data_IF_212695097145
#
_entry.id   IF_212695097145
#
_cell.length_a   1.000
_cell.length_b   1.000
_cell.length_c   1.000
_cell.angle_alpha   90.00
_cell.angle_beta   90.00
_cell.angle_gamma   90.00
#
_symmetry.space_group_name_H-M   'P 1'
#
loop_
_entity.id
_entity.type
_entity.pdbx_description
1 polymer ?
#
# COMPACT_ATOMS: atom_id res chain seq x y z
N UNK A 1 -1.08 28.62 4.67
CA UNK A 1 -0.15 28.15 5.03
C UNK A 1 1.05 27.62 4.11
N UNK A 2 2.47 27.10 4.77
CA UNK A 2 3.43 26.45 3.95
C UNK A 2 3.06 24.82 4.03
N UNK A 3 3.16 23.70 3.49
CA UNK A 3 2.63 22.77 3.08
C UNK A 3 4.10 21.86 3.80
N UNK A 4 5.39 22.86 4.46
CA UNK A 4 6.25 21.87 4.81
C UNK A 4 5.90 21.98 6.00
N UNK A 5 5.13 22.95 6.64
CA UNK A 5 5.08 22.65 7.89
C UNK A 5 3.83 21.32 8.35
N UNK A 6 2.82 21.08 7.02
CA UNK A 6 2.37 19.61 7.33
C UNK A 6 3.29 18.99 7.44
N UNK A 7 4.04 18.56 6.33
CA UNK A 7 5.03 17.59 5.87
C UNK A 7 5.96 17.34 7.33
N UNK A 8 6.52 18.11 7.61
CA UNK A 8 7.65 18.14 9.23
C UNK A 8 6.59 17.92 10.30
N UNK A 9 5.68 18.24 10.52
CA UNK A 9 5.04 17.80 11.50
C UNK A 9 4.48 15.93 11.24
N UNK A 10 3.73 15.57 10.54
CA UNK A 10 3.60 13.99 9.87
C UNK A 10 4.78 13.40 10.31
N UNK A 11 5.73 14.05 9.20
CA UNK A 11 7.33 13.07 9.40
C UNK A 11 7.50 12.72 10.75
N UNK A 12 7.75 13.89 11.23
CA UNK A 12 8.34 13.97 12.53
C UNK A 12 7.31 13.32 13.53
N UNK A 13 6.12 13.28 13.97
CA UNK A 13 5.88 12.56 14.37
C UNK A 13 5.72 10.62 13.94
N UNK A 14 5.43 10.68 13.01
CA UNK A 14 5.99 9.32 11.79
C UNK A 14 7.69 8.80 12.60
N UNK A 15 8.77 9.59 12.92
CA UNK A 15 10.12 9.58 13.40
C UNK A 15 10.19 8.80 14.72
N UNK A 16 9.06 10.21 15.34
CA UNK A 16 8.97 9.54 16.55
C UNK A 16 8.26 8.55 17.21
N UNK A 17 7.12 8.23 16.14
CA UNK A 17 6.45 7.01 16.43
C UNK A 17 7.46 5.73 16.52
N UNK A 18 7.99 5.96 15.16
CA UNK A 18 8.76 4.22 14.68
C UNK A 18 10.51 4.38 15.68
N UNK A 19 10.68 5.57 16.34
CA UNK A 19 11.65 5.53 17.25
C UNK A 19 11.72 5.23 18.60
N UNK A 20 10.38 5.59 19.52
CA UNK A 20 10.26 5.43 20.60
C UNK A 20 9.11 4.59 20.82
N UNK A 21 7.84 4.81 20.51
CA UNK A 21 6.65 4.28 20.70
C UNK A 21 7.07 2.48 19.69
N UNK A 22 7.32 2.15 18.82
CA UNK A 22 7.28 1.03 18.61
C UNK A 22 8.57 0.14 19.17
N UNK A 23 9.26 1.26 19.63
CA UNK A 23 10.64 0.36 20.76
C UNK A 23 10.11 -0.19 22.15
N UNK A 24 8.87 0.35 22.15
CA UNK A 24 8.39 0.13 23.51
C UNK A 24 7.44 -1.19 23.52
N UNK A 25 6.21 -0.74 22.31
CA UNK A 25 5.70 -2.26 21.74
C UNK A 25 6.67 -2.98 21.68
N UNK A 26 7.89 -3.29 21.34
CA UNK A 26 8.69 -4.30 20.87
C UNK A 26 9.38 -5.04 22.09
N UNK A 27 9.81 -4.20 23.05
CA UNK A 27 10.80 -4.76 24.06
C UNK A 27 9.80 -4.91 24.98
N UNK A 28 8.16 -3.78 26.09
CA UNK A 28 8.01 -4.43 26.89
C UNK A 28 6.22 -4.74 27.03
N UNK A 29 5.61 -5.03 25.11
CA UNK A 29 4.19 -5.67 24.90
C UNK A 29 4.54 -6.37 24.40
N UNK A 30 5.64 -6.71 23.66
CA UNK A 30 5.54 -8.25 22.50
C UNK A 30 6.64 -8.77 22.84
N UNK A 31 7.94 -8.06 23.87
CA UNK A 31 8.89 -8.98 24.37
C UNK A 31 9.82 -9.72 23.31
N UNK A 32 9.59 -9.24 22.31
CA UNK A 32 10.22 -10.10 20.98
C UNK A 32 11.75 -10.39 21.18
N UNK A 33 12.62 -10.27 22.25
CA UNK A 33 13.83 -10.61 22.56
C UNK A 33 13.67 -12.00 23.35
N UNK A 34 12.13 -12.38 24.01
CA UNK A 34 12.17 -13.85 24.69
C UNK A 34 11.73 -14.49 24.35
N UNK A 35 11.56 -14.56 22.48
CA UNK A 35 11.25 -15.46 21.28
C UNK A 35 12.68 -16.45 21.08
N UNK A 36 12.64 -17.56 21.74
CA UNK A 36 13.60 -18.98 21.86
C UNK A 36 13.48 -19.62 20.56
N UNK A 37 12.52 -19.72 19.92
CA UNK A 37 11.83 -20.80 19.15
C UNK A 37 12.26 -20.42 17.73
N UNK A 38 11.72 -21.61 16.61
CA UNK A 38 12.19 -20.74 15.37
C UNK A 38 11.09 -19.89 14.56
N UNK A 39 11.23 -19.26 13.74
CA UNK A 39 10.14 -18.59 13.11
C UNK A 39 9.26 -19.52 11.81
N UNK A 40 7.99 -19.69 11.65
CA UNK A 40 7.47 -20.46 10.83
C UNK A 40 8.38 -20.63 9.64
N UNK A 41 8.77 -19.26 8.98
CA UNK A 41 9.56 -19.81 7.95
C UNK A 41 10.94 -20.90 7.77
N UNK A 42 10.76 -20.89 9.25
CA UNK A 42 11.91 -22.16 9.29
C UNK A 42 11.79 -23.40 9.40
N UNK A 43 10.77 -23.24 10.92
CA UNK A 43 10.31 -24.55 10.82
C UNK A 43 9.47 -25.47 10.28
N UNK A 44 8.49 -24.87 9.35
CA UNK A 44 7.46 -25.21 8.21
C UNK A 44 7.97 -25.02 7.14
N UNK A 45 9.34 -24.86 6.63
CA UNK A 45 9.89 -24.62 5.39
C UNK A 45 9.45 -25.62 4.03
N UNK A 46 8.78 -25.09 3.45
CA UNK A 46 8.25 -25.97 2.29
C UNK A 46 8.57 -25.06 0.91
N UNK A 47 9.23 -24.03 1.00
CA UNK A 47 9.69 -23.24 -0.66
C UNK A 47 8.42 -22.98 -1.72
N UNK A 48 7.51 -22.64 -0.59
CA UNK A 48 6.08 -22.20 -1.38
C UNK A 48 5.62 -20.74 -0.96
N UNK A 49 5.10 -21.47 0.33
CA UNK A 49 4.80 -20.61 1.41
C UNK A 49 5.53 -19.98 2.65
N UNK A 50 5.82 -21.05 3.25
CA UNK A 50 6.95 -20.54 4.31
C UNK A 50 8.56 -20.50 3.87
N UNK A 51 9.03 -19.81 3.66
CA UNK A 51 9.97 -19.62 2.91
C UNK A 51 11.01 -18.11 3.64
N UNK A 52 12.41 -18.40 4.39
CA UNK A 52 12.59 -17.71 5.08
C UNK A 52 13.35 -16.33 4.11
N UNK A 53 12.84 -15.03 4.07
CA UNK A 53 13.17 -14.26 3.57
C UNK A 53 14.17 -13.38 4.04
N UNK A 54 15.00 -12.51 3.54
CA UNK A 54 16.02 -11.54 4.18
C UNK A 54 14.99 -10.06 4.17
N UNK A 55 15.86 -9.63 5.17
CA UNK A 55 14.31 -8.51 5.76
C UNK A 55 14.33 -7.55 4.73
N UNK A 56 15.33 -7.05 4.02
CA UNK A 56 14.51 -6.08 2.78
C UNK A 56 13.85 -6.35 1.84
N UNK A 57 13.67 -8.03 1.55
CA UNK A 57 13.29 -8.17 0.31
C UNK A 57 12.02 -8.41 1.32
N UNK A 58 11.44 -8.63 2.40
CA UNK A 58 10.52 -9.18 3.02
C UNK A 58 9.85 -7.95 3.58
N UNK A 59 10.65 -6.53 3.64
CA UNK A 59 9.99 -5.38 4.36
C UNK A 59 9.13 -4.85 2.82
N UNK A 60 10.10 -5.07 1.55
CA UNK A 60 10.00 -4.15 0.28
C UNK A 60 8.23 -5.01 -0.08
N UNK A 61 8.29 -6.74 0.36
CA UNK A 61 6.97 -7.15 -0.66
C UNK A 61 6.22 -6.90 0.97
N UNK A 62 5.93 -6.42 2.21
CA UNK A 62 4.93 -6.55 2.79
C UNK A 62 4.63 -5.23 2.73
N UNK A 63 5.46 -3.97 2.76
CA UNK A 63 5.37 -2.59 2.39
C UNK A 63 4.47 -2.28 0.84
N UNK A 64 4.81 -2.81 0.07
CA UNK A 64 4.42 -2.57 -1.63
C UNK A 64 2.46 -3.68 -1.16
N UNK A 65 2.88 -4.55 -0.73
CA UNK A 65 1.76 -5.32 -0.54
C UNK A 65 0.23 -4.27 0.09
N UNK A 66 0.94 -3.64 1.48
CA UNK A 66 -0.57 -3.02 2.18
C UNK A 66 -0.49 -1.53 1.35
N UNK A 67 0.49 -1.11 0.65
CA UNK A 67 0.59 0.50 0.73
C UNK A 67 -0.28 0.17 -1.17
N UNK A 68 -1.48 0.00 -1.16
CA UNK A 68 -2.40 -0.07 -2.57
C UNK A 68 -2.56 1.39 -2.92
N UNK A 69 -3.83 1.14 -3.96
CA UNK A 69 -3.92 2.51 -4.04
C UNK A 69 -4.72 3.53 -3.41
N UNK A 70 -5.66 2.75 -2.83
CA UNK A 70 -6.68 3.02 -1.27
C UNK A 70 -5.59 4.59 -0.49
N UNK A 71 -4.27 4.44 -0.32
CA UNK A 71 -4.15 5.24 1.17
C UNK A 71 -3.27 6.47 -0.25
N UNK A 72 -3.53 6.47 -1.50
CA UNK A 72 -3.39 7.67 -2.22
C UNK A 72 -4.83 8.54 -2.26
N UNK A 73 -6.36 7.30 -3.19
CA UNK A 73 -7.22 7.69 -3.18
C UNK A 73 -8.16 8.31 -2.11
N UNK A 74 -8.19 7.87 -0.92
CA UNK A 74 -8.95 8.33 0.13
C UNK A 74 -8.50 9.00 0.77
N UNK A 75 -7.17 9.76 1.23
CA UNK A 75 -6.46 11.20 1.49
C UNK A 75 -6.47 12.21 0.75
N UNK A 76 -6.90 12.03 -0.53
CA UNK A 76 -6.80 13.03 -1.81
C UNK A 76 -8.94 12.96 -1.30
N UNK A 77 -9.28 12.50 -1.20
CA UNK A 77 -10.63 12.34 -1.45
C UNK A 77 -11.26 12.85 0.00
N UNK A 78 -10.76 13.13 1.19
CA UNK A 78 -10.71 13.61 2.56
C UNK A 78 -9.97 14.62 2.77
N UNK A 79 -9.36 14.97 1.70
CA UNK A 79 -9.34 16.76 1.70
C UNK A 79 -10.29 17.99 1.44
N UNK A 80 -11.20 16.78 1.42
CA UNK A 80 -12.94 17.05 0.76
C UNK A 80 -13.34 18.37 2.36
N UNK A 81 -12.70 17.72 3.45
CA UNK A 81 -13.50 17.82 5.07
C UNK A 81 -12.78 19.42 5.46
N UNK A 82 -11.38 19.10 4.66
CA UNK A 82 -10.72 20.37 5.34
C UNK A 82 -8.95 19.29 5.54
N UNK A 83 -7.90 20.07 5.47
CA UNK A 83 -6.63 19.38 5.36
C UNK A 83 -6.44 18.57 6.96
N UNK A 84 -6.98 19.53 8.06
CA UNK A 84 -6.40 19.42 9.57
C UNK A 84 -7.42 17.96 10.20
N UNK A 85 -8.80 17.68 9.93
CA UNK A 85 -9.27 16.08 10.18
C UNK A 85 -8.26 15.18 9.38
N UNK A 86 -7.85 15.32 8.56
CA UNK A 86 -7.44 14.27 7.23
C UNK A 86 -6.23 14.11 7.99
N UNK A 87 -5.16 15.59 8.13
CA UNK A 87 -4.24 15.12 8.69
C UNK A 87 -3.77 14.43 9.81
N UNK A 88 -4.53 14.87 11.41
CA UNK A 88 -4.83 14.20 12.70
C UNK A 88 -4.88 12.86 12.51
N UNK A 89 -5.96 12.52 11.37
CA UNK A 89 -6.44 11.18 11.40
C UNK A 89 -5.57 10.10 10.74
N UNK A 90 -4.21 10.76 9.48
CA UNK A 90 -3.09 9.89 8.73
C UNK A 90 -2.15 10.04 10.44
N UNK A 91 -2.15 10.71 10.72
CA UNK A 91 -1.22 10.79 11.58
C UNK A 91 -1.41 10.04 12.62
N UNK A 92 -2.10 10.19 13.96
CA UNK A 92 -2.54 9.55 15.11
C UNK A 92 -2.86 8.20 14.39
N UNK A 93 -3.65 7.98 13.74
CA UNK A 93 -4.12 6.86 13.41
C UNK A 93 -3.38 5.53 13.22
N UNK A 94 -2.23 6.01 12.07
CA UNK A 94 -0.94 5.22 11.56
C UNK A 94 -0.34 5.13 12.97
N UNK A 95 0.15 5.95 13.48
CA UNK A 95 1.21 5.75 14.89
C UNK A 95 0.43 4.53 15.99
N UNK A 96 -0.17 4.99 15.97
CA UNK A 96 -1.19 4.72 17.15
C UNK A 96 -2.44 3.39 17.17
N UNK A 97 -2.38 3.51 16.08
CA UNK A 97 -3.83 2.10 15.60
C UNK A 97 -3.11 1.07 15.06
N UNK A 98 -2.85 1.44 13.11
CA UNK A 98 -2.53 0.93 12.20
C UNK A 98 -1.28 0.25 12.19
N UNK A 99 0.20 1.14 12.22
CA UNK A 99 1.34 0.54 13.11
C UNK A 99 1.17 -0.67 14.16
N UNK A 100 0.58 -0.34 15.05
CA UNK A 100 0.05 -1.55 16.41
C UNK A 100 -0.53 -2.51 16.06
N UNK A 101 -1.56 -2.43 15.00
CA UNK A 101 -2.22 -3.51 14.51
C UNK A 101 -1.65 -4.44 13.73
N UNK A 102 -0.77 -3.92 12.37
CA UNK A 102 -0.08 -4.49 11.79
C UNK A 102 0.91 -5.18 12.40
N UNK A 103 2.13 -4.08 13.38
CA UNK A 103 3.08 -4.84 14.07
C UNK A 103 2.50 -6.42 14.83
N UNK A 104 1.34 -6.22 15.84
CA UNK A 104 0.36 -7.17 16.48
C UNK A 104 0.23 -8.14 16.11
N UNK A 105 -0.40 -8.11 14.80
CA UNK A 105 -0.67 -9.10 13.55
C UNK A 105 0.25 -10.09 13.23
N UNK A 106 1.15 -9.55 12.83
CA UNK A 106 2.73 -10.16 12.71
C UNK A 106 3.36 -10.80 13.56
N UNK A 107 3.17 -10.03 14.87
CA UNK A 107 4.02 -10.92 15.75
C UNK A 107 3.29 -11.86 16.59
N UNK A 108 2.19 -11.76 16.57
CA UNK A 108 0.95 -12.89 17.15
C UNK A 108 1.20 -14.45 16.03
N UNK A 109 0.94 -13.64 14.64
CA UNK A 109 0.77 -14.58 13.55
C UNK A 109 1.91 -15.65 14.15
N UNK A 110 3.50 -14.82 13.75
CA UNK A 110 4.53 -15.81 13.80
C UNK A 110 4.81 -16.97 15.15
N UNK A 111 4.31 -16.07 16.75
CA UNK A 111 4.57 -16.87 17.53
C UNK A 111 3.26 -18.05 17.90
N UNK A 112 2.03 -18.13 16.79
CA UNK A 112 0.96 -18.89 16.86
C UNK A 112 1.31 -19.55 15.32
N UNK A 113 3.08 -19.92 14.80
CA UNK A 113 3.06 -20.96 13.90
C UNK A 113 2.88 -20.78 12.52
N UNK A 114 2.18 -18.68 11.90
CA UNK A 114 2.28 -18.52 11.15
C UNK A 114 0.75 -18.97 10.88
N UNK A 115 0.25 -19.32 11.53
CA UNK A 115 -1.52 -19.30 11.39
C UNK A 115 -2.28 -17.86 11.24
N UNK A 116 -3.25 -17.30 10.10
CA UNK A 116 -4.55 -16.72 10.05
C UNK A 116 -4.82 -16.23 11.18
N UNK A 117 -5.18 -14.27 11.28
CA UNK A 117 -5.91 -14.11 12.26
C UNK A 117 -7.20 -14.84 12.71
N UNK A 118 -7.86 -15.83 11.50
CA UNK A 118 -9.32 -16.04 12.11
C UNK A 118 -8.58 -17.59 12.70
N UNK A 119 -7.80 -18.40 12.60
CA UNK A 119 -7.51 -19.59 13.10
C UNK A 119 -7.32 -19.15 14.69
N UNK A 120 -6.41 -18.04 14.77
CA UNK A 120 -5.98 -17.14 15.80
C UNK A 120 -6.88 -16.83 16.78
N UNK A 121 -8.26 -16.28 16.34
CA UNK A 121 -9.51 -16.22 16.71
C UNK A 121 -10.32 -17.14 17.70
N UNK A 122 -10.53 -18.04 15.89
CA UNK A 122 -11.00 -19.65 16.69
C UNK A 122 -10.33 -19.78 18.22
N UNK A 123 -9.30 -19.92 18.56
CA UNK A 123 -8.16 -20.42 19.56
C UNK A 123 -8.32 -19.37 20.43
N UNK A 124 -8.46 -18.38 20.90
CA UNK A 124 -8.24 -17.20 21.55
C UNK A 124 -10.06 -17.36 22.13
N UNK A 125 -10.89 -16.83 21.38
CA UNK A 125 -12.27 -16.28 21.15
C UNK A 125 -12.86 -17.84 21.42
N UNK A 126 -13.13 -18.35 20.45
CA UNK A 126 -14.34 -19.52 20.46
C UNK A 126 -14.43 -19.70 18.65
N UNK A 127 -14.84 -21.09 18.60
CA UNK A 127 -15.57 -21.43 16.83
C UNK A 127 -15.96 -21.06 16.61
N UNK A 128 -17.12 -20.02 17.08
CA UNK A 128 -18.40 -19.27 16.30
C UNK A 128 -17.47 -17.92 15.79
N UNK A 129 -16.88 -17.38 16.43
CA UNK A 129 -15.91 -15.91 16.00
C UNK A 129 -14.82 -16.35 15.09
N UNK A 130 -14.54 -17.75 14.84
CA UNK A 130 -13.82 -17.77 13.72
C UNK A 130 -14.66 -17.88 12.38
N UNK A 131 -15.80 -18.88 12.47
CA UNK A 131 -16.71 -18.68 11.49
C UNK A 131 -17.13 -17.32 11.04
N UNK A 132 -17.41 -16.60 12.00
CA UNK A 132 -17.89 -15.15 11.58
C UNK A 132 -16.71 -14.71 10.76
N UNK A 133 -15.55 -14.55 11.73
CA UNK A 133 -14.72 -13.76 10.83
C UNK A 133 -14.05 -13.92 9.67
N UNK A 134 -13.78 -15.82 9.38
CA UNK A 134 -13.81 -16.17 7.89
C UNK A 134 -14.82 -16.15 7.27
N UNK A 135 -16.24 -15.60 7.18
CA UNK A 135 -17.02 -14.81 6.44
C UNK A 135 -17.09 -14.08 6.04
N UNK A 136 -16.93 -12.72 6.85
CA UNK A 136 -16.13 -11.27 6.66
C UNK A 136 -15.31 -11.28 6.08
N UNK A 137 -13.86 -12.41 6.45
CA UNK A 137 -13.01 -11.95 5.64
C UNK A 137 -13.11 -12.07 3.96
N UNK A 138 -14.03 -13.43 4.05
CA UNK A 138 -14.07 -13.76 2.00
C UNK A 138 -15.06 -12.67 1.72
N UNK A 139 -15.89 -12.12 2.47
CA UNK A 139 -16.82 -10.50 1.43
C UNK A 139 -15.70 -9.31 1.40
N UNK A 140 -14.64 -9.51 2.52
CA UNK A 140 -13.61 -8.53 1.93
C UNK A 140 -12.96 -8.46 1.19
N UNK A 141 -12.48 -9.50 1.15
CA UNK A 141 -11.31 -10.30 -0.09
C UNK A 141 -12.72 -9.99 -1.34
N UNK A 142 -13.21 -10.31 -1.42
CA UNK A 142 -14.72 -10.03 -2.62
C UNK A 142 -14.68 -8.45 -3.21
N UNK A 143 -14.84 -7.70 -2.08
CA UNK A 143 -14.78 -6.30 -2.02
C UNK A 143 -13.70 -5.61 -2.58
N UNK A 144 -12.59 -6.43 -2.12
CA UNK A 144 -11.06 -5.80 -2.29
C UNK A 144 -10.94 -5.91 -3.87
N UNK A 145 -10.83 -7.38 -4.02
CA UNK A 145 -10.38 -7.70 -5.68
C UNK A 145 -11.41 -6.67 -6.45
N UNK A 146 -12.59 -6.59 -6.37
CA UNK A 146 -13.45 -5.55 -6.91
C UNK A 146 -13.28 -3.73 -7.15
N UNK A 147 -12.94 -3.31 -6.05
CA UNK A 147 -12.39 -2.48 -6.02
C UNK A 147 -11.11 -1.76 -6.83
N UNK A 148 -10.32 -3.25 -6.72
CA UNK A 148 -8.87 -2.76 -7.26
C UNK A 148 -8.98 -3.03 -8.60
N UNK A 149 -9.53 -4.10 -9.13
CA UNK A 149 -9.63 -4.58 -10.10
C UNK A 149 -10.60 -3.37 -11.04
N UNK A 150 -11.81 -2.38 -10.47
CA UNK A 150 -12.47 -1.30 -11.32
C UNK A 150 -11.06 -0.24 -10.82
N UNK A 151 -10.36 0.28 -9.88
CA UNK A 151 -9.08 1.15 -10.00
C UNK A 151 -8.07 1.31 -11.37
N UNK A 152 -7.46 0.03 -11.26
CA UNK A 152 -6.52 -0.38 -11.97
C UNK A 152 -7.30 -0.40 -13.40
N UNK A 153 -8.22 -0.92 -13.82
CA UNK A 153 -8.67 -0.73 -15.51
C UNK A 153 -9.54 0.36 -15.32
N UNK A 154 -9.96 1.66 -14.83
CA UNK A 154 -9.92 3.39 -14.75
C UNK A 154 -8.43 3.26 -14.85
N UNK A 155 -7.61 3.48 -13.53
CA UNK A 155 -6.45 3.88 -14.69
C UNK A 155 -6.16 3.52 -15.74
N UNK A 156 -5.92 2.51 -16.00
CA UNK A 156 -5.69 1.64 -17.87
C UNK A 156 -6.19 2.37 -18.66
N UNK A 157 -7.25 2.91 -18.67
CA UNK A 157 -8.45 3.98 -19.78
C UNK A 157 -7.62 5.60 -19.72
N UNK A 158 -7.59 5.73 -18.25
CA UNK A 158 -7.22 7.51 -18.20
C UNK A 158 -5.65 7.90 -18.59
N UNK A 159 -4.89 6.42 -18.10
CA UNK A 159 -3.43 6.50 -18.17
C UNK A 159 -2.99 5.56 -19.04
N UNK A 160 -3.48 5.12 -20.79
CA UNK A 160 -2.77 4.15 -21.36
C UNK A 160 -1.35 4.04 -21.32
N UNK A 161 -0.07 5.29 -21.12
CA UNK A 161 1.12 4.96 -21.20
C UNK A 161 1.61 3.94 -20.00
N UNK A 162 1.09 3.77 -19.04
CA UNK A 162 1.16 2.83 -17.32
C UNK A 162 0.63 1.42 -18.17
N UNK A 163 0.30 1.15 -19.05
CA UNK A 163 -0.05 -0.30 -19.47
C UNK A 163 1.31 -0.84 -19.85
N UNK A 164 2.03 -0.66 -20.58
CA UNK A 164 3.23 -1.25 -20.69
C UNK A 164 4.24 -1.72 -19.90
N UNK A 165 4.48 -0.48 -19.04
CA UNK A 165 5.65 -0.46 -17.83
C UNK A 165 5.04 -1.40 -16.81
N UNK A 166 3.71 -1.48 -16.34
CA UNK A 166 3.16 -2.54 -15.36
C UNK A 166 3.18 -3.94 -15.25
N UNK A 167 3.10 -4.13 -16.69
CA UNK A 167 3.27 -5.81 -17.70
C UNK A 167 4.68 -6.23 -17.82
N UNK A 168 5.29 -4.92 -18.44
CA UNK A 168 6.99 -5.51 -18.29
C UNK A 168 7.66 -5.60 -17.18
N UNK A 169 7.01 -4.82 -15.82
CA UNK A 169 6.93 -5.24 -14.39
C UNK A 169 7.17 -7.07 -13.94
N UNK A 170 6.02 -7.32 -14.33
CA UNK A 170 5.64 -9.38 -14.45
C UNK A 170 7.19 -9.57 -14.96
N UNK A 171 7.38 -9.48 -16.46
CA UNK A 171 7.83 -10.50 -16.83
C UNK A 171 9.58 -10.40 -16.04
N UNK A 172 10.19 -9.04 -15.59
CA UNK A 172 11.01 -8.11 -14.82
C UNK A 172 10.82 -9.41 -13.81
N UNK A 173 9.87 -9.70 -13.08
CA UNK A 173 10.09 -9.92 -11.72
C UNK A 173 10.32 -11.53 -11.61
N UNK A 174 9.46 -12.43 -12.60
CA UNK A 174 9.83 -13.26 -12.70
C UNK A 174 11.37 -14.08 -13.01
N UNK A 175 12.15 -13.17 -13.63
CA UNK A 175 13.57 -13.78 -14.62
C UNK A 175 13.98 -13.34 -12.97
N UNK A 176 13.75 -12.24 -11.86
CA UNK A 176 14.36 -12.08 -11.10
C UNK A 176 14.44 -12.76 -10.13
N UNK A 177 13.04 -13.41 -9.22
CA UNK A 177 12.56 -14.19 -8.72
C UNK A 177 13.36 -15.78 -8.97
N UNK A 178 13.78 -16.03 -10.38
CA UNK A 178 14.67 -17.02 -10.79
C UNK A 178 15.95 -16.71 -10.13
N UNK A 179 16.20 -15.89 -10.63
CA UNK A 179 18.11 -15.32 -10.26
C UNK A 179 17.99 -15.68 -8.94
N UNK A 180 17.46 -15.36 -8.04
CA UNK A 180 17.07 -14.70 -6.64
C UNK A 180 17.19 -15.87 -5.86
N UNK A 181 16.11 -16.57 -6.48
CA UNK A 181 15.82 -17.97 -5.59
C UNK A 181 16.51 -19.22 -5.82
N UNK A 182 16.33 -19.35 -7.58
CA UNK A 182 17.30 -20.69 -7.95
C UNK A 182 19.03 -20.35 -8.17
N UNK A 183 19.59 -19.37 -8.40
CA UNK A 183 20.90 -19.15 -8.70
C UNK A 183 21.50 -18.34 -7.32
N UNK A 184 20.55 -18.33 -6.21
CA UNK A 184 21.01 -17.53 -5.19
C UNK A 184 21.78 -16.61 -5.67
N UNK A 185 21.65 -15.23 -6.43
CA UNK A 185 22.09 -13.90 -6.73
C UNK A 185 21.82 -12.74 -5.56
N UNK A 186 22.86 -12.33 -5.26
CA UNK A 186 22.42 -10.75 -4.51
C UNK A 186 21.14 -10.06 -4.95
N UNK A 187 20.08 -9.94 -4.57
CA UNK A 187 19.11 -9.25 -5.04
C UNK A 187 18.91 -7.85 -5.21
N UNK A 188 20.35 -7.32 -4.83
CA UNK A 188 21.00 -5.48 -4.65
C UNK A 188 20.70 -5.28 -5.95
N UNK A 189 21.18 -5.89 -6.78
CA UNK A 189 21.88 -5.86 -8.21
C UNK A 189 20.77 -5.68 -9.10
N UNK A 190 19.96 -6.85 -9.40
CA UNK A 190 19.18 -7.23 -10.33
C UNK A 190 18.08 -6.42 -9.75
N UNK A 191 17.67 -5.72 -8.84
CA UNK A 191 16.83 -4.68 -8.53
C UNK A 191 16.90 -3.43 -8.65
N UNK A 192 18.02 -3.01 -8.92
CA UNK A 192 18.43 -1.68 -9.25
C UNK A 192 18.31 -1.54 -11.01
N UNK A 193 18.83 -2.65 -11.47
CA UNK A 193 18.67 -2.47 -12.75
C UNK A 193 17.07 -2.83 -13.06
N UNK A 194 16.39 -3.31 -12.08
CA UNK A 194 15.00 -3.76 -13.16
C UNK A 194 14.58 -2.52 -12.59
N UNK A 195 14.81 -1.51 -11.93
CA UNK A 195 14.34 -0.06 -11.43
C UNK A 195 14.67 0.67 -12.67
N UNK A 196 15.77 0.50 -13.30
CA UNK A 196 16.21 1.39 -14.45
C UNK A 196 15.27 0.96 -15.68
N UNK A 197 15.39 -0.28 -15.67
CA UNK A 197 14.53 -0.74 -17.08
C UNK A 197 13.29 -0.46 -17.03
N UNK A 198 12.75 -0.24 -15.77
CA UNK A 198 11.12 0.30 -15.63
C UNK A 198 10.90 1.63 -15.57
N UNK A 199 11.75 2.31 -15.51
CA UNK A 199 11.63 3.64 -15.52
C UNK A 199 12.48 4.21 -17.57
N UNK A 200 13.03 3.32 -17.63
CA UNK A 200 12.75 3.04 -19.61
C UNK A 200 11.42 2.52 -20.27
N UNK A 201 10.58 1.89 -19.77
CA UNK A 201 9.80 1.34 -19.89
C UNK A 201 8.38 2.29 -19.54
N UNK A 202 8.75 2.88 -18.67
CA UNK A 202 8.16 4.34 -18.16
C UNK A 202 8.06 5.35 -19.58
N UNK A 203 9.40 5.75 -20.22
CA UNK A 203 9.49 6.54 -20.89
C UNK A 203 8.80 5.93 -22.32
N UNK A 204 9.35 5.13 -22.87
CA UNK A 204 8.78 4.03 -24.02
C UNK A 204 6.89 3.73 -24.11
N UNK A 205 6.20 4.01 -23.21
CA UNK A 205 5.29 3.69 -22.54
C UNK A 205 4.16 5.05 -23.25
N UNK A 206 5.05 6.44 -22.42
CA UNK A 206 5.06 7.83 -22.99
C UNK A 206 4.75 7.80 -24.77
N UNK A 207 5.49 7.03 -25.36
CA UNK A 207 5.81 6.91 -26.86
C UNK A 207 4.46 6.09 -27.71
N UNK A 208 4.46 5.01 -26.77
CA UNK A 208 3.72 3.98 -27.20
C UNK A 208 2.57 3.70 -26.32
N UNK A 209 1.39 4.28 -26.40
CA UNK A 209 -0.09 3.84 -25.29
C UNK A 209 -0.54 3.16 -25.57
N UNK A 210 -0.78 1.95 -24.90
CA UNK A 210 -1.89 0.87 -25.14
C UNK A 210 -3.21 1.24 -24.61
N UNK A 211 -3.89 1.08 -25.71
CA UNK A 211 -5.42 0.91 -25.41
C UNK A 211 -6.00 0.08 -26.41
N UNK A 212 -7.88 -0.46 -25.70
CA UNK A 212 -8.35 -1.46 -26.25
C UNK A 212 -8.88 -1.06 -27.47
N UNK A 213 -9.14 0.12 -27.32
CA UNK A 213 -9.52 0.90 -28.76
C UNK A 213 -8.94 0.16 -29.88
N UNK A 214 -7.82 0.48 -30.02
CA UNK A 214 -6.84 0.17 -31.06
C UNK A 214 -6.35 -1.17 -31.35
N UNK A 215 -7.38 -1.82 -30.42
CA UNK A 215 -7.33 -3.27 -30.51
C UNK A 215 -8.85 -3.90 -31.11
N UNK A 216 -9.51 -2.81 -31.14
CA UNK A 216 -11.27 -3.31 -31.92
C UNK A 216 -12.16 -3.50 -30.82
N UNK A 217 -11.89 -3.11 -29.57
CA UNK A 217 -12.81 -3.47 -28.47
C UNK A 217 -13.55 -1.78 -28.44
N UNK A 218 -15.09 -2.01 -28.25
CA UNK A 218 -15.53 -0.85 -28.02
C UNK A 218 -15.83 0.06 -26.72
N UNK A 219 -15.32 1.36 -26.78
CA UNK A 219 -15.28 2.44 -26.09
C UNK A 219 -15.84 1.29 -24.42
N UNK A 220 -17.17 1.55 -24.56
CA UNK A 220 -17.98 1.03 -23.58
C UNK A 220 -17.43 -0.06 -22.87
N UNK A 221 -16.65 -1.22 -23.37
CA UNK A 221 -16.37 -2.80 -22.89
C UNK A 221 -14.97 -2.26 -22.50
N UNK A 222 -14.29 -1.40 -22.78
CA UNK A 222 -12.93 -1.26 -22.28
C UNK A 222 -12.47 -1.65 -20.56
N UNK A 223 -13.15 -0.76 -19.95
CA UNK A 223 -12.99 -0.85 -18.49
C UNK A 223 -13.53 -2.30 -18.18
N UNK A 224 -14.13 -3.09 -18.74
CA UNK A 224 -14.51 -4.27 -18.48
C UNK A 224 -13.67 -5.35 -18.86
N UNK A 225 -13.53 -5.21 -20.16
CA UNK A 225 -12.21 -5.90 -20.78
C UNK A 225 -10.70 -6.15 -19.17
N UNK A 226 -10.73 -4.96 -19.23
CA UNK A 226 -9.08 -4.78 -18.54
C UNK A 226 -9.82 -5.73 -16.95
N UNK A 227 -10.59 -5.15 -16.27
CA UNK A 227 -11.16 -5.57 -15.20
C UNK A 227 -10.85 -7.61 -15.41
N UNK A 228 -11.60 -7.89 -16.35
CA UNK A 228 -11.54 -9.91 -16.64
C UNK A 228 -10.44 -9.75 -16.58
N UNK A 229 -9.63 -9.12 -17.66
CA UNK A 229 -7.72 -9.20 -17.92
C UNK A 229 -7.35 -9.56 -16.64
N UNK A 230 -7.33 -8.43 -15.42
CA UNK A 230 -6.97 -8.38 -14.10
C UNK A 230 -7.54 -9.30 -13.23
N UNK A 231 -8.43 -10.28 -13.42
CA UNK A 231 -9.05 -11.23 -12.33
C UNK A 231 -8.25 -12.56 -12.94
N UNK A 232 -8.15 -12.87 -14.51
CA UNK A 232 -7.41 -13.63 -14.94
C UNK A 232 -6.19 -13.80 -14.57
N UNK A 233 -4.75 -12.51 -14.42
CA UNK A 233 -3.94 -12.49 -14.10
C UNK A 233 -3.60 -13.04 -12.63
N UNK A 234 -4.89 -12.09 -11.87
CA UNK A 234 -4.93 -12.39 -10.29
C UNK A 234 -5.01 -14.05 -9.82
N UNK A 235 -6.20 -14.86 -10.67
CA UNK A 235 -5.90 -15.51 -10.37
C UNK A 235 -4.82 -16.84 -10.82
N UNK A 236 -4.38 -16.58 -12.07
CA UNK A 236 -2.80 -17.13 -12.47
C UNK A 236 -1.71 -17.04 -11.24
N UNK A 237 -1.42 -15.55 -11.00
CA UNK A 237 -0.39 -15.14 -9.87
C UNK A 237 -0.84 -15.97 -8.57
N UNK A 238 -2.38 -15.82 -8.09
CA UNK A 238 -2.32 -16.44 -6.74
C UNK A 238 -2.00 -18.20 -6.81
N UNK A 239 -1.81 -18.77 -8.02
CA UNK A 239 -1.50 -19.69 -7.87
C UNK A 239 0.31 -20.76 -8.08
N UNK A 240 0.81 -19.44 -7.92
CA UNK A 240 2.83 -19.22 -7.87
C UNK A 240 2.94 -19.34 -6.40
N UNK A 241 4.30 -19.72 -6.67
CA UNK A 241 4.84 -19.95 -5.20
C UNK A 241 5.32 -18.35 -5.20
N UNK A 242 5.32 -17.73 -3.86
CA UNK A 242 5.63 -16.52 -3.41
C UNK A 242 6.79 -16.20 -3.79
N UNK A 243 7.77 -16.96 -3.40
CA UNK A 243 9.10 -16.64 -4.38
C UNK A 243 9.24 -15.96 -5.81
N UNK A 244 8.48 -16.41 -6.38
CA UNK A 244 8.62 -16.75 -7.77
C UNK A 244 7.91 -15.59 -8.20
N UNK A 245 6.70 -14.89 -8.52
CA UNK A 245 6.62 -13.43 -8.55
C UNK A 245 5.80 -12.45 -7.65
N UNK A 246 5.56 -12.73 -6.07
CA UNK A 246 4.93 -11.94 -5.45
C UNK A 246 5.89 -11.27 -5.38
N UNK A 247 6.72 -11.81 -4.52
CA UNK A 247 7.89 -11.22 -3.59
C UNK A 247 8.91 -10.18 -4.19
N UNK A 248 9.12 -10.63 -5.52
CA UNK A 248 10.25 -9.83 -6.51
C UNK A 248 9.48 -9.01 -6.95
N UNK A 249 8.57 -8.69 -7.56
CA UNK A 249 7.72 -7.47 -7.59
C UNK A 249 7.20 -6.86 -6.69
N UNK A 250 7.20 -7.18 -5.84
CA UNK A 250 6.27 -5.97 -4.58
C UNK A 250 8.14 -5.39 -4.01
N UNK A 251 9.16 -6.47 -4.39
CA UNK A 251 10.38 -5.49 -4.03
C UNK A 251 11.09 -4.73 -4.99
N UNK A 252 10.48 -4.75 -6.19
CA UNK A 252 11.05 -3.74 -7.10
C UNK A 252 9.90 -2.75 -6.95
N UNK A 253 8.72 -3.09 -6.68
CA UNK A 253 7.86 -1.64 -6.74
C UNK A 253 8.32 -0.99 -5.57
N UNK A 254 8.87 -1.99 -4.12
CA UNK A 254 8.73 -1.01 -2.68
C UNK A 254 10.23 0.33 -3.32
N UNK A 255 10.99 -0.41 -4.15
CA UNK A 255 11.72 0.74 -4.66
C UNK A 255 11.39 1.81 -5.38
N UNK A 256 10.56 2.02 -6.07
CA UNK A 256 9.57 2.63 -6.92
C UNK A 256 9.06 3.39 -5.81
N UNK A 257 7.88 3.23 -4.97
CA UNK A 257 7.73 3.45 -4.10
C UNK A 257 8.21 4.61 -3.04
N UNK A 258 9.55 4.30 -3.21
CA UNK A 258 10.37 5.25 -2.32
C UNK A 258 10.99 6.22 -3.03
N UNK A 259 11.33 5.90 -4.09
CA UNK A 259 11.79 6.82 -4.68
C UNK A 259 10.97 7.81 -5.70
N UNK A 260 9.45 7.28 -5.90
CA UNK A 260 8.21 8.24 -5.76
C UNK A 260 8.07 9.38 -4.57
N UNK A 261 7.90 8.62 -3.09
CA UNK A 261 8.01 9.27 -2.11
C UNK A 261 8.74 10.55 -1.61
N UNK A 262 9.97 10.15 -1.84
CA UNK A 262 11.67 10.45 -2.17
C UNK A 262 11.13 12.06 -3.60
N UNK A 263 11.06 11.78 -4.14
CA UNK A 263 10.85 12.72 -5.10
C UNK A 263 10.04 13.22 -4.85
N UNK A 264 8.60 13.53 -4.13
CA UNK A 264 7.58 14.01 -4.04
C UNK A 264 7.94 14.99 -2.80
N UNK A 265 8.80 14.34 -1.39
CA UNK A 265 8.80 15.49 0.11
C UNK A 265 10.09 16.43 -0.46
N UNK A 266 10.81 15.75 -1.48
CA UNK A 266 12.04 16.92 -2.09
C UNK A 266 11.56 18.07 -2.46
N UNK A 267 10.58 17.60 -3.85
CA UNK A 267 9.78 18.93 -4.82
C UNK A 267 8.58 18.91 -3.78
N UNK A 268 8.33 19.03 -3.06
CA UNK A 268 7.72 19.58 -1.69
C UNK A 268 8.74 20.99 -1.30
N UNK A 269 9.60 20.42 -0.52
CA UNK A 269 10.77 21.19 -0.17
C UNK A 269 11.44 22.33 -0.70
N UNK A 270 11.55 21.90 -1.89
CA UNK A 270 11.90 22.60 -3.13
C UNK A 270 10.98 23.98 -3.37
N UNK A 271 9.49 23.71 -3.44
CA UNK A 271 8.84 24.30 -4.39
C UNK A 271 7.90 25.21 -3.17
N UNK A 272 7.45 24.54 -2.21
CA UNK A 272 7.21 24.93 -0.84
C UNK A 272 5.65 25.94 -1.44
N UNK A 273 4.89 24.84 -1.77
CA UNK A 273 3.57 25.23 -2.44
C UNK A 273 2.52 25.51 -0.86
N UNK A 274 1.61 26.52 -1.20
CA UNK A 274 1.13 27.58 -0.06
C UNK A 274 -0.31 26.04 -0.05
N UNK A 275 -0.67 26.25 1.11
CA UNK A 275 -1.72 25.49 1.27
C UNK A 275 -3.31 25.95 0.67
N UNK A 276 -3.71 25.92 0.23
CA UNK A 276 -5.00 26.96 -0.44
C UNK A 276 -6.20 26.40 0.24
N UNK A 277 -5.99 24.61 0.46
CA UNK A 277 -7.40 23.78 0.99
C UNK A 277 -7.94 24.93 2.64
N UNK A 278 -9.03 24.89 3.05
CA UNK A 278 -9.76 25.34 4.06
C UNK A 278 -8.73 24.50 5.11
N UNK A 279 -8.52 24.70 6.59
CA UNK A 279 -8.59 24.10 7.65
C UNK A 279 -8.96 22.72 8.00
N UNK A 280 -10.87 23.62 7.88
CA UNK A 280 -11.83 22.52 8.46
C UNK A 280 -13.02 23.25 7.06
N UNK A 281 -13.44 22.27 6.86
CA UNK A 281 -14.24 22.68 5.55
C UNK A 281 -16.03 22.99 6.67
N UNK A 282 -16.64 24.03 6.84
CA UNK A 282 -17.98 24.69 7.61
C UNK A 282 -18.90 24.65 6.86
N UNK A 283 -18.21 24.85 5.55
CA UNK A 283 -19.70 25.08 4.65
C UNK A 283 -20.24 23.85 3.56
N UNK A 284 -19.95 22.65 4.36
CA UNK A 284 -20.30 21.54 3.86
C UNK A 284 -22.29 21.71 4.00
N UNK A 285 -22.92 21.75 3.32
CA UNK A 285 -24.27 22.37 3.61
C UNK A 285 -25.00 20.85 4.31
N UNK A 286 -26.17 21.03 4.92
CA UNK A 286 -26.77 19.69 5.38
C UNK A 286 -26.98 18.26 4.21
N UNK A 287 -26.99 18.62 3.30
CA UNK A 287 -26.89 17.95 2.03
C UNK A 287 -25.66 17.21 1.28
N UNK A 288 -24.37 17.62 2.10
CA UNK A 288 -23.11 17.28 1.73
C UNK A 288 -22.51 16.01 2.85
N UNK A 289 -21.96 15.35 2.43
CA UNK A 289 -21.48 13.71 3.37
C UNK A 289 -20.74 14.32 4.68
N UNK A 290 -21.62 13.93 5.43
CA UNK A 290 -20.91 14.35 7.08
C UNK A 290 -19.22 13.34 7.31
N UNK A 291 -18.97 14.80 7.97
CA UNK A 291 -17.37 14.26 8.24
C UNK A 291 -17.43 13.06 8.82
N UNK A 292 -18.16 12.61 10.13
CA UNK A 292 -18.28 11.49 10.69
C UNK A 292 -19.88 10.30 10.31
N UNK A 293 -19.38 9.25 9.52
CA UNK A 293 -17.73 8.32 10.33
C UNK A 293 -17.49 8.45 8.42
N UNK A 294 -17.54 9.53 7.28
CA UNK A 294 -16.85 8.69 6.18
C UNK A 294 -15.53 9.51 5.74
N UNK A 295 -15.21 10.75 6.32
CA UNK A 295 -13.27 11.24 6.42
C UNK A 295 -13.09 9.95 7.01
N UNK A 296 -13.03 8.99 8.29
CA UNK A 296 -12.60 8.09 8.83
C UNK A 296 -12.62 6.97 8.41
N UNK A 297 -13.79 6.60 7.37
CA UNK A 297 -13.97 5.51 7.03
C UNK A 297 -12.88 5.30 5.48
N UNK A 298 -13.03 6.60 4.90
CA UNK A 298 -12.70 6.89 3.62
C UNK A 298 -10.55 6.69 3.60
N UNK A 299 -10.01 7.54 4.76
CA UNK A 299 -8.90 7.42 4.95
C UNK A 299 -8.38 5.96 5.58
N UNK A 300 -9.38 5.59 6.02
CA UNK A 300 -8.51 4.07 6.70
C UNK A 300 -7.85 3.35 6.09
N UNK A 301 -7.81 3.07 5.38
CA UNK A 301 -6.31 1.72 4.53
C UNK A 301 -5.55 2.98 4.68
N UNK A 302 -5.25 4.02 4.37
CA UNK A 302 -3.84 4.73 4.66
C UNK A 302 -3.63 5.45 5.70
N UNK A 303 -4.40 4.69 7.51
CA UNK A 303 -4.27 4.88 8.63
C UNK A 303 -4.38 3.55 9.15
N UNK A 304 -5.34 3.03 9.26
CA UNK A 304 -5.80 1.48 10.45
C UNK A 304 -6.08 0.75 9.55
N UNK A 305 -6.06 0.07 8.37
CA UNK A 305 -6.24 -0.70 7.18
C UNK A 305 -6.40 -2.18 7.89
N UNK A 306 -7.39 -2.65 8.41
CA UNK A 306 -7.84 -4.28 8.59
C UNK A 306 -7.88 -5.04 7.53
N UNK A 307 -7.14 -5.03 6.20
CA UNK A 307 -6.67 -6.01 5.28
C UNK A 307 -5.04 -5.99 5.39
N UNK A 308 -4.19 -5.14 6.48
CA UNK A 308 -3.23 -5.37 6.57
C UNK A 308 -2.56 -6.36 7.41
N UNK A 309 -3.94 -7.02 8.70
CA UNK A 309 -3.95 -8.32 9.66
C UNK A 309 -4.09 -9.14 8.65
N UNK A 310 -4.69 -9.34 7.47
CA UNK A 310 -4.72 -10.35 6.52
C UNK A 310 -3.58 -10.81 5.80
N UNK A 311 -2.55 -9.81 5.25
CA UNK A 311 -1.48 -9.80 4.49
C UNK A 311 -0.47 -10.13 5.72
N UNK A 312 -0.41 -9.05 6.77
CA UNK A 312 0.66 -9.77 7.99
C UNK A 312 0.41 -11.45 8.81
N UNK A 313 -0.96 -11.96 8.53
CA UNK A 313 -0.71 -13.00 9.22
C UNK A 313 -0.68 -14.04 9.10
N UNK A 314 -1.22 -13.49 6.93
CA UNK A 314 -1.73 -14.95 6.00
C UNK A 314 -0.40 -14.87 5.08
N UNK A 315 0.57 -14.25 5.05
CA UNK A 315 1.59 -14.16 4.16
C UNK A 315 2.85 -14.02 4.81
N UNK A 316 2.83 -12.67 5.27
CA UNK A 316 4.24 -12.17 5.62
C UNK A 316 4.82 -13.02 6.98
N UNK A 317 3.94 -13.30 7.85
CA UNK A 317 4.71 -14.05 9.02
C UNK A 317 5.24 -15.40 8.57
N UNK A 318 4.65 -16.06 7.62
CA UNK A 318 5.52 -17.04 6.95
C UNK A 318 6.72 -17.37 6.53
N UNK A 319 7.37 -16.00 6.00
CA UNK A 319 8.17 -15.32 5.23
C UNK A 319 9.26 -14.46 6.41
N UNK A 320 9.31 -14.66 7.84
CA UNK A 320 9.53 -13.39 8.88
C UNK A 320 11.19 -15.00 9.16
N UNK A 321 12.51 -14.36 8.71
CA UNK A 321 13.10 -15.08 8.82
C UNK A 321 14.01 -14.69 10.54
N UNK A 322 13.71 -13.58 10.98
CA UNK A 322 14.11 -13.44 12.45
C UNK A 322 13.04 -12.90 13.06
N UNK A 323 12.07 -13.59 14.37
CA UNK A 323 11.13 -12.40 15.23
C UNK A 323 12.05 -10.62 15.26
N UNK A 324 12.71 -10.67 15.46
CA UNK A 324 13.34 -9.15 15.70
C UNK A 324 12.65 -8.39 14.40
N UNK A 325 12.35 -8.81 13.33
CA UNK A 325 12.80 -7.68 12.28
C UNK A 325 11.07 -7.84 11.74
N UNK A 326 10.02 -8.09 12.99
CA UNK A 326 8.62 -7.78 12.82
C UNK A 326 8.55 -6.89 13.12
N UNK A 327 9.08 -5.85 14.24
CA UNK A 327 9.10 -4.47 14.10
C UNK A 327 9.36 -3.32 12.88
N UNK A 328 10.24 -3.27 12.17
CA UNK A 328 10.16 -3.05 10.68
C UNK A 328 9.50 -3.19 10.02
N UNK A 329 9.20 -4.67 9.35
CA UNK A 329 8.50 -5.30 8.69
C UNK A 329 7.00 -4.59 8.92
N UNK A 330 6.64 -4.83 10.28
CA UNK A 330 5.00 -4.18 10.84
C UNK A 330 4.86 -2.95 10.37
N UNK A 331 5.34 -2.69 11.73
CA UNK A 331 5.18 -1.00 11.82
C UNK A 331 5.80 0.16 10.99
N UNK A 332 7.32 -0.41 10.96
CA UNK A 332 7.97 0.57 9.97
C UNK A 332 7.62 0.57 8.83
N UNK A 333 6.64 -0.40 8.09
CA UNK A 333 5.61 -0.53 6.56
C UNK A 333 4.60 0.14 6.95
N UNK A 334 3.64 0.56 7.74
CA UNK A 334 2.72 1.07 8.12
C UNK A 334 3.35 2.54 8.45
N UNK A 335 4.31 3.06 8.89
CA UNK A 335 4.95 4.26 9.24
C UNK A 335 5.02 4.71 7.39
N UNK A 336 5.36 3.81 6.68
CA UNK A 336 5.53 4.31 4.92
C UNK A 336 4.30 4.55 4.49
N UNK A 337 2.95 3.58 4.82
CA UNK A 337 1.85 3.68 4.37
C UNK A 337 1.52 5.06 4.98
N UNK A 338 1.75 5.40 5.87
CA UNK A 338 1.12 6.81 6.08
C UNK A 338 1.65 7.70 6.14
N UNK A 339 3.27 7.85 5.58
CA UNK A 339 3.86 8.55 5.01
C UNK A 339 3.55 9.03 3.18
N UNK A 340 2.61 8.06 2.71
CA UNK A 340 1.98 8.50 1.35
C UNK A 340 0.81 8.76 1.56
N UNK A 341 0.00 8.48 2.58
CA UNK A 341 -1.31 8.90 2.90
C UNK A 341 -0.99 10.64 3.12
N UNK A 342 0.25 11.12 3.83
CA UNK A 342 0.41 12.78 4.02
C UNK A 342 0.86 12.95 2.81
N UNK A 343 1.63 12.46 1.85
CA UNK A 343 1.95 13.31 0.38
C UNK A 343 0.71 13.38 -0.16
N UNK A 344 0.20 12.21 -0.21
CA UNK A 344 -1.12 12.41 -1.26
C UNK A 344 -2.02 13.63 -0.23
N UNK A 345 -2.49 13.43 0.59
CA UNK A 345 -3.19 14.71 1.27
C UNK A 345 -2.43 16.18 1.06
N UNK A 346 -0.91 16.14 1.09
CA UNK A 346 -0.46 17.60 0.65
C UNK A 346 -0.77 17.68 -0.83
N UNK A 347 -0.16 17.01 -1.61
CA UNK A 347 -0.93 17.28 -3.00
C UNK A 347 -1.87 17.29 -3.39
N UNK A 348 -3.35 17.26 -2.73
CA UNK A 348 -4.28 17.15 -3.19
C UNK A 348 -4.65 19.09 -2.28
N UNK A 349 -4.11 19.12 -1.44
CA UNK A 349 -4.59 20.40 -0.22
C UNK A 349 -3.50 21.74 -0.63
N UNK A 350 -2.34 21.58 -1.10
CA UNK A 350 -1.87 22.53 -1.83
C UNK A 350 -1.36 22.51 -3.59
N UNK A 351 -1.64 21.31 -4.27
CA UNK A 351 -1.51 21.10 -5.61
C UNK A 351 -2.46 21.77 -6.37
N UNK A 352 -4.22 21.38 -5.93
CA UNK A 352 -4.83 22.59 -6.67
C UNK A 352 -4.83 23.88 -7.27
N UNK A 353 -4.36 24.52 -6.23
CA UNK A 353 -3.78 25.49 -6.90
C UNK A 353 -2.92 26.49 -7.55
N UNK A 354 -1.90 24.78 -7.62
CA UNK A 354 -1.01 25.00 -8.94
C UNK A 354 -1.69 24.47 -10.53
N UNK A 355 -2.93 24.14 -10.44
CA UNK A 355 -3.57 23.73 -11.25
C UNK A 355 -4.34 24.71 -11.94
N UNK A 356 -4.07 25.07 -13.11
CA UNK A 356 -5.39 26.22 -13.31
C UNK A 356 -6.53 25.53 -14.62
N UNK A 357 -6.21 24.68 -14.72
CA UNK A 357 -7.04 23.86 -15.59
C UNK A 357 -7.07 22.03 -15.97
N UNK A 358 -7.94 21.82 -15.45
CA UNK A 358 -7.84 20.32 -15.62
C UNK A 358 -8.88 19.87 -16.23
N UNK A 359 -8.40 18.45 -17.14
CA UNK A 359 -9.66 17.83 -18.25
C UNK A 359 -9.66 16.36 -17.38
N UNK A 360 -11.38 16.65 -16.91
CA UNK A 360 -12.01 15.18 -16.36
C UNK A 360 -12.52 14.68 -17.05
N UNK A 361 -12.46 13.54 -16.93
CA UNK A 361 -13.15 12.97 -18.06
C UNK A 361 -14.85 12.46 -18.59
N UNK A 362 -15.79 12.74 -17.25
CA UNK A 362 -16.64 12.55 -16.76
C UNK A 362 -17.47 14.08 -17.77
N UNK A 363 -16.72 15.83 -17.26
CA UNK A 363 -17.11 16.84 -17.14
C UNK A 363 -16.27 17.76 -18.43
N UNK A 364 -15.29 16.97 -18.96
CA UNK A 364 -14.42 17.94 -19.91
C UNK A 364 -13.73 18.91 -19.23
N UNK A 365 -13.03 19.87 -19.96
CA UNK A 365 -12.33 20.95 -19.54
C UNK A 365 -13.03 21.49 -18.10
N UNK A 366 -12.49 22.00 -17.04
CA UNK A 366 -12.80 22.58 -16.09
C UNK A 366 -11.55 23.42 -15.35
N UNK A 367 -12.16 24.82 -15.20
CA UNK A 367 -11.06 26.00 -15.25
C UNK A 367 -11.46 26.83 -13.92
N UNK A 368 -10.30 26.99 -12.99
CA UNK A 368 -10.27 28.07 -12.36
C UNK A 368 -10.70 27.06 -11.14
N UNK A 369 -10.16 26.16 -10.84
CA UNK A 369 -10.32 25.08 -9.76
C UNK A 369 -9.81 25.61 -8.44
N UNK A 370 -10.91 25.57 -7.72
CA UNK A 370 -11.45 26.20 -6.49
C UNK A 370 -11.28 25.21 -5.34
N UNK A 371 -11.77 25.53 -3.53
CA UNK A 371 -11.27 24.35 -2.39
C UNK A 371 -13.10 24.88 -2.28
#
# INVERSE_FOLDING_TARGET
MNSIYLAGFGLGLFFLGYRFYSKYLSEKIYDLQSFSGLTPAHEFKDNIDFIPTKKPILFGHHFTSIAGAAPIIGPCIAAYWGWLPALLWIVIGTVFMGAVHDFGALVISVREKGRSIADITGKVISHRAKIMFLFFILMLTWLVLAVFAMAIAGLFNAVPTSVLPINIEIIIALIIGTLIYKKNVNATIPSVLALAILYLFVWIGTKTPITLSTLGVQPENTQTVWIIFLFIYSGIAGLLPVWLLLQPRDYINSHQLMVGLGLIFVGLFIAQPVVDAPMVRSDIGTDGPPIFPLLFVTIACGAISGFHGLVSSGTTSKQVNNIQDTRLIGYGSMIGEGALALASTIAAVAGIALVTTCNLPSVGVVADLNW
#
